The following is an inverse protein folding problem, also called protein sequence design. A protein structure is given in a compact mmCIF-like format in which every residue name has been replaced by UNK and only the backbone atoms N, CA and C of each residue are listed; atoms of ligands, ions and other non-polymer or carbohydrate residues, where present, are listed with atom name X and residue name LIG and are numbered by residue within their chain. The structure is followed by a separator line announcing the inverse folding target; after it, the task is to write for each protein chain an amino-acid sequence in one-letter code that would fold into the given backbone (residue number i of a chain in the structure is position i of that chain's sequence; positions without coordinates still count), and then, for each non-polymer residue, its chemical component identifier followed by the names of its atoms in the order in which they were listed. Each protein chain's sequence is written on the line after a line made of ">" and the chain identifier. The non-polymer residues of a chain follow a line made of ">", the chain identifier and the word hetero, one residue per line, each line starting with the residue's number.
data_IF_456998603234
#
_entry.id   IF_456998603234
#
_cell.length_a   1.000
_cell.length_b   1.000
_cell.length_c   1.000
_cell.angle_alpha   90.00
_cell.angle_beta   90.00
_cell.angle_gamma   90.00
#
_symmetry.space_group_name_H-M   'P 1'
#
loop_
_entity.id
_entity.type
_entity.pdbx_description
1 polymer ?
#
# COMPACT_ATOMS: atom_id res chain seq x y z
N UNK A 1 1.76 16.45 9.49
CA UNK A 1 0.10 15.97 10.06
C UNK A 1 0.47 14.47 10.50
N UNK A 2 -0.27 14.07 11.51
CA UNK A 2 -0.67 12.25 11.95
C UNK A 2 -1.90 12.36 10.90
N UNK A 3 -2.28 11.51 10.05
CA UNK A 3 -3.52 10.89 9.21
C UNK A 3 -4.16 9.59 10.75
N UNK A 4 -3.61 9.50 12.17
CA UNK A 4 -4.18 8.54 12.23
C UNK A 4 -5.27 8.89 12.96
N UNK A 5 -6.55 7.92 13.12
CA UNK A 5 -7.42 8.04 13.16
C UNK A 5 -8.54 8.94 12.09
N UNK A 6 -7.58 9.50 11.48
CA UNK A 6 -8.62 10.70 10.44
C UNK A 6 -8.91 9.85 9.61
N UNK A 7 -8.57 8.70 9.04
CA UNK A 7 -9.05 7.69 7.38
C UNK A 7 -9.03 6.57 8.29
N UNK A 8 -10.18 6.01 7.48
CA UNK A 8 -10.68 4.62 7.68
C UNK A 8 -10.67 3.84 5.93
N UNK A 9 -9.58 2.43 6.21
CA UNK A 9 -9.31 1.66 5.42
C UNK A 9 -10.03 0.26 5.14
N UNK A 10 -10.76 0.15 4.28
CA UNK A 10 -11.07 -1.30 4.21
C UNK A 10 -10.59 -1.74 2.62
N UNK A 11 -10.46 -2.81 2.39
CA UNK A 11 -9.68 -4.14 1.60
C UNK A 11 -10.71 -5.15 0.94
N UNK A 12 -11.00 -5.47 -0.05
CA UNK A 12 -11.67 -6.33 -0.85
C UNK A 12 -11.00 -6.81 -2.11
N UNK A 13 -10.87 -7.74 -2.32
CA UNK A 13 -10.50 -8.53 -3.79
C UNK A 13 -10.90 -10.00 -3.82
N UNK A 14 -11.61 -10.31 -4.90
CA UNK A 14 -12.20 -10.89 -6.19
C UNK A 14 -11.15 -11.84 -7.06
N UNK A 15 -11.57 -12.81 -7.27
CA UNK A 15 -10.78 -13.64 -8.40
C UNK A 15 -11.43 -13.63 -9.87
N UNK A 16 -12.79 -13.21 -9.49
CA UNK A 16 -14.04 -13.35 -10.60
C UNK A 16 -14.30 -14.80 -11.05
N UNK A 17 -14.63 -14.53 -11.97
CA UNK A 17 -15.60 -15.95 -12.92
C UNK A 17 -14.59 -16.38 -14.11
N UNK A 18 -13.78 -15.65 -14.04
CA UNK A 18 -13.70 -16.25 -15.49
C UNK A 18 -11.85 -16.90 -14.88
N UNK A 19 -11.07 -15.82 -14.02
CA UNK A 19 -9.53 -16.49 -13.75
C UNK A 19 -9.52 -17.90 -12.81
N UNK A 20 -8.69 -18.36 -13.13
CA UNK A 20 -8.39 -19.52 -11.83
C UNK A 20 -8.05 -18.88 -10.42
N UNK A 21 -6.96 -17.81 -11.05
CA UNK A 21 -6.41 -17.42 -9.49
C UNK A 21 -6.18 -16.06 -9.42
N UNK A 22 -6.28 -15.52 -8.08
CA UNK A 22 -6.07 -13.78 -7.94
C UNK A 22 -4.48 -13.39 -8.35
N UNK A 23 -4.20 -12.68 -9.04
CA UNK A 23 -2.91 -11.90 -9.06
C UNK A 23 -3.16 -10.42 -8.57
N UNK A 24 -4.15 -9.85 -8.08
CA UNK A 24 -4.07 -8.91 -6.98
C UNK A 24 -3.72 -8.97 -5.58
N UNK A 25 -2.84 -7.96 -5.63
CA UNK A 25 -2.72 -8.03 -3.91
C UNK A 25 -2.89 -6.25 -3.13
N UNK A 26 -3.49 -6.41 -2.26
CA UNK A 26 -3.68 -5.50 -1.39
C UNK A 26 -2.52 -5.36 -0.16
N UNK A 27 -2.26 -4.22 0.20
CA UNK A 27 -2.30 -3.97 1.98
C UNK A 27 -2.58 -1.96 2.09
N UNK A 28 -2.77 -2.13 3.59
CA UNK A 28 -2.81 -0.95 4.31
C UNK A 28 -2.28 -1.07 5.47
N UNK A 29 -1.86 0.38 5.63
CA UNK A 29 -1.38 0.76 6.92
C UNK A 29 -2.11 2.42 7.48
N UNK A 30 -3.07 2.44 8.01
CA UNK A 30 -4.08 3.26 8.56
C UNK A 30 -2.56 4.36 9.21
N UNK A 31 -2.27 3.68 10.07
CA UNK A 31 -1.21 4.57 11.10
C UNK A 31 -0.19 5.82 10.46
N UNK A 32 0.20 5.29 9.14
CA UNK A 32 0.77 6.35 7.58
C UNK A 32 -0.21 6.32 6.82
N UNK A 33 -1.37 6.29 6.95
CA UNK A 33 -2.39 6.75 5.95
C UNK A 33 -1.86 6.08 4.51
N UNK A 34 -1.27 4.32 4.56
CA UNK A 34 -1.18 3.88 2.97
C UNK A 34 -1.97 3.22 2.90
N UNK A 35 -1.99 3.24 1.43
CA UNK A 35 -2.54 1.83 0.53
C UNK A 35 -2.08 1.55 -0.71
N UNK A 36 -1.73 0.52 -0.65
CA UNK A 36 -0.72 -0.16 -2.07
C UNK A 36 -2.25 -1.02 -2.49
N UNK A 37 -2.20 -1.26 -3.71
CA UNK A 37 -2.57 -2.51 -4.63
C UNK A 37 -1.77 -2.53 -6.08
N UNK A 38 -1.79 -4.00 -5.98
CA UNK A 38 -0.98 -4.42 -7.18
C UNK A 38 -1.33 -5.49 -7.99
N UNK A 39 -1.27 -5.36 -9.58
CA UNK A 39 -2.09 -6.19 -10.09
C UNK A 39 -0.82 -7.00 -10.82
N UNK A 40 -0.94 -8.38 -10.85
CA UNK A 40 -0.02 -8.95 -11.39
C UNK A 40 -0.26 -9.78 -12.61
N UNK A 41 0.92 -9.02 -13.50
CA UNK A 41 0.32 -9.12 -14.95
C UNK A 41 0.58 -10.86 -15.30
N UNK A 42 -1.00 -11.24 -15.57
CA UNK A 42 -1.46 -12.37 -16.44
C UNK A 42 -0.62 -12.97 -17.55
N UNK A 43 -0.58 -14.51 -17.55
CA UNK A 43 -0.13 -15.00 -18.52
C UNK A 43 1.50 -15.26 -18.67
N UNK A 44 2.16 -14.79 -17.71
CA UNK A 44 3.65 -14.92 -16.59
C UNK A 44 3.56 -16.15 -15.40
N UNK A 45 4.47 -16.98 -15.77
CA UNK A 45 3.98 -17.65 -14.01
C UNK A 45 4.62 -16.75 -13.01
N UNK A 46 3.37 -16.82 -12.27
CA UNK A 46 3.52 -16.17 -10.38
C UNK A 46 3.18 -14.95 -10.69
N UNK A 47 2.09 -14.82 -11.26
CA UNK A 47 1.64 -13.14 -11.40
C UNK A 47 1.10 -12.73 -9.83
N UNK A 48 0.61 -13.50 -9.20
CA UNK A 48 0.30 -13.16 -7.55
C UNK A 48 1.59 -13.49 -6.73
N UNK A 49 2.58 -13.81 -7.25
CA UNK A 49 3.95 -13.61 -6.52
C UNK A 49 4.96 -12.36 -6.74
N UNK A 50 4.50 -12.24 -7.72
CA UNK A 50 4.96 -10.51 -7.99
C UNK A 50 4.44 -9.56 -7.68
N UNK A 51 2.85 -9.51 -7.55
CA UNK A 51 1.93 -8.52 -6.85
C UNK A 51 2.23 -8.53 -5.54
N UNK A 52 2.25 -9.63 -4.82
CA UNK A 52 2.90 -10.03 -3.50
C UNK A 52 4.20 -9.33 -2.95
N UNK A 53 5.17 -9.35 -3.44
CA UNK A 53 6.16 -8.77 -2.99
C UNK A 53 6.11 -7.20 -3.37
N UNK A 54 5.49 -6.61 -4.47
CA UNK A 54 5.28 -5.36 -4.57
C UNK A 54 4.70 -4.48 -3.51
N UNK A 55 3.88 -5.60 -3.15
CA UNK A 55 2.77 -4.94 -1.73
C UNK A 55 3.52 -4.70 -1.05
N UNK A 56 3.77 -6.07 -0.23
CA UNK A 56 5.46 -6.21 0.77
C UNK A 56 6.44 -5.51 0.59
N UNK A 57 6.75 -5.39 0.26
CA UNK A 57 8.29 -4.52 -0.41
C UNK A 57 7.82 -2.37 0.27
N UNK A 58 6.76 -2.35 -0.86
CA UNK A 58 6.25 -0.84 -0.66
C UNK A 58 5.74 -0.57 0.75
N UNK A 59 4.79 -1.35 1.55
CA UNK A 59 4.69 -1.47 2.63
C UNK A 59 5.55 -1.26 3.56
N UNK A 60 7.06 -1.92 3.64
CA UNK A 60 8.43 -1.79 4.00
C UNK A 60 8.82 -0.83 3.99
N UNK A 61 8.48 -0.16 2.91
CA UNK A 61 9.56 1.35 2.65
C UNK A 61 9.07 2.37 3.25
N UNK A 62 7.59 2.37 2.95
CA UNK A 62 6.62 3.45 3.32
C UNK A 62 6.23 3.57 4.97
N UNK A 63 6.42 2.33 5.90
CA UNK A 63 6.77 2.71 6.97
C UNK A 63 7.66 2.77 7.32
N UNK A 64 8.79 2.45 6.91
CA UNK A 64 10.35 2.76 7.57
C UNK A 64 10.50 4.32 7.27
N UNK A 65 10.08 4.85 5.90
CA UNK A 65 10.13 6.15 5.69
C UNK A 65 9.27 7.02 6.77
N UNK A 66 8.26 6.85 6.93
CA UNK A 66 7.30 7.22 8.07
C UNK A 66 7.57 7.40 9.13
N UNK A 67 8.56 6.80 9.71
CA UNK A 67 9.39 6.24 11.09
C UNK A 67 10.33 7.59 11.17
N UNK A 68 11.16 7.90 9.66
CA UNK A 68 12.40 8.56 9.88
C UNK A 68 11.47 10.33 9.29
N UNK A 69 10.42 10.24 9.27
CA UNK A 69 10.00 11.91 9.17
C UNK A 69 9.45 12.46 10.13
N UNK A 70 9.58 13.95 10.76
CA UNK A 70 9.45 14.61 11.50
C UNK A 70 7.81 14.66 11.25
N UNK A 71 7.11 14.21 12.09
CA UNK A 71 5.08 14.31 11.39
C UNK A 71 4.71 15.49 12.27
N UNK A 72 5.53 15.96 13.15
CA UNK A 72 5.17 17.13 13.76
C UNK A 72 5.56 18.11 13.13
N UNK A 73 6.60 18.40 12.04
CA UNK A 73 7.50 19.50 11.66
C UNK A 73 6.78 20.45 10.23
N UNK A 74 6.94 21.67 10.25
CA UNK A 74 6.10 22.26 9.07
C UNK A 74 7.08 22.03 7.66
N UNK A 75 6.84 21.15 6.95
CA UNK A 75 7.58 21.40 5.63
C UNK A 75 8.44 22.33 5.08
N UNK A 76 9.54 22.71 5.33
CA UNK A 76 9.80 23.80 4.66
C UNK A 76 9.84 24.42 3.41
N UNK A 77 9.34 23.37 1.96
CA UNK A 77 9.14 23.54 1.24
C UNK A 77 7.49 24.18 0.59
N UNK A 78 6.65 23.31 1.24
CA UNK A 78 5.06 23.47 1.45
C UNK A 78 4.66 24.75 2.19
N UNK A 79 5.10 24.78 3.44
CA UNK A 79 4.48 25.06 4.61
C UNK A 79 3.46 24.17 5.02
N UNK A 80 3.09 22.89 4.77
CA UNK A 80 2.27 21.92 5.32
C UNK A 80 2.68 21.59 6.93
N UNK A 81 2.14 21.62 7.58
CA UNK A 81 2.21 21.01 9.24
C UNK A 81 2.40 19.34 8.75
#
# INVERSE_FOLDING_TARGET
>A
MSLDGKIKLAEISDTGKVREHNEDAIGANAEIGLLVLADGMGGYNAGEVASGIAVQTISELCAEGAIREVRNGIDPTTGLM
#
